data_IF_643322813684
#
_entry.id   IF_643322813684
#
_cell.length_a   1.000
_cell.length_b   1.000
_cell.length_c   1.000
_cell.angle_alpha   90.00
_cell.angle_beta   90.00
_cell.angle_gamma   90.00
#
_symmetry.space_group_name_H-M   'P 1'
#
loop_
_entity.id
_entity.type
_entity.pdbx_description
1 polymer ?
#
# COMPACT_ATOMS: atom_id res chain seq x y z
N UNK A 1 14.97 9.36 5.72
CA UNK A 1 15.10 10.24 4.21
C UNK A 1 16.13 9.89 3.59
N UNK A 2 17.09 8.99 3.90
CA UNK A 2 18.11 8.57 2.58
C UNK A 2 17.11 7.40 1.82
N UNK A 3 15.65 6.63 1.89
CA UNK A 3 15.53 5.53 1.09
C UNK A 3 14.15 6.41 0.36
N UNK A 4 13.89 7.72 0.68
CA UNK A 4 12.36 8.41 0.01
C UNK A 4 12.86 8.73 -1.30
N UNK A 5 12.20 8.27 -2.48
CA UNK A 5 12.89 8.60 -3.88
C UNK A 5 11.75 9.65 -4.42
N UNK A 6 11.96 10.82 -3.31
CA UNK A 6 11.41 12.43 -3.91
C UNK A 6 12.21 12.72 -5.13
N UNK A 7 11.31 13.67 -5.59
CA UNK A 7 12.40 14.95 -7.02
C UNK A 7 13.32 15.42 -6.29
N UNK A 8 14.36 16.48 -6.87
CA UNK A 8 15.53 16.71 -6.37
C UNK A 8 14.96 17.48 -5.44
N UNK A 9 13.87 18.61 -5.64
CA UNK A 9 13.59 19.87 -4.67
C UNK A 9 13.25 19.39 -3.37
N UNK A 10 12.13 17.87 -3.17
CA UNK A 10 11.67 17.48 -1.95
C UNK A 10 13.11 16.82 -1.59
N UNK A 11 14.12 16.01 -1.93
CA UNK A 11 15.53 16.26 -1.08
C UNK A 11 15.99 17.05 -0.89
N UNK A 12 16.12 17.98 -1.90
CA UNK A 12 16.96 19.42 -0.83
C UNK A 12 16.04 20.16 0.15
N UNK A 13 14.80 20.10 0.08
CA UNK A 13 14.04 20.20 1.69
C UNK A 13 14.10 19.61 2.48
N UNK A 14 14.01 17.88 2.19
CA UNK A 14 14.00 16.89 3.80
C UNK A 14 14.92 17.35 3.90
N UNK A 15 16.60 17.21 3.08
CA UNK A 15 18.18 16.92 3.90
C UNK A 15 18.03 18.14 4.29
N UNK A 16 17.67 19.43 4.04
CA UNK A 16 17.64 20.98 4.82
C UNK A 16 16.97 20.52 6.42
N UNK A 17 15.72 19.98 6.49
CA UNK A 17 14.90 19.77 7.31
C UNK A 17 15.52 19.12 8.16
N UNK A 18 16.33 17.65 7.86
CA UNK A 18 17.14 16.59 8.68
C UNK A 18 18.49 17.51 9.45
N UNK A 19 18.95 18.16 8.69
CA UNK A 19 20.19 18.90 9.06
C UNK A 19 19.45 20.24 10.17
N UNK A 20 18.48 20.60 9.92
CA UNK A 20 17.95 21.91 10.96
C UNK A 20 17.54 20.85 12.31
N UNK A 21 17.00 19.60 12.34
CA UNK A 21 16.36 18.81 13.06
C UNK A 21 17.83 17.94 13.98
N UNK A 22 19.04 17.61 13.08
CA UNK A 22 19.52 17.24 13.73
C UNK A 22 20.69 18.37 14.83
N UNK A 23 20.42 19.60 14.41
CA UNK A 23 21.22 20.67 15.15
C UNK A 23 20.35 21.49 16.07
N UNK A 24 19.36 20.49 16.40
CA UNK A 24 18.10 21.02 17.72
C UNK A 24 19.11 20.39 19.14
N UNK A 25 19.28 21.65 19.51
CA UNK A 25 19.79 21.47 21.20
C UNK A 25 19.13 21.53 22.27
N UNK A 26 17.73 22.03 21.81
CA UNK A 26 16.91 21.87 23.17
C UNK A 26 16.08 20.74 24.05
N UNK A 27 16.06 20.46 25.06
CA UNK A 27 15.73 19.35 25.50
C UNK A 27 13.92 18.96 24.60
N UNK A 28 13.00 20.37 24.54
CA UNK A 28 11.96 20.14 23.84
C UNK A 28 11.67 21.14 22.69
N UNK A 29 10.98 20.50 21.68
CA UNK A 29 11.14 21.69 20.58
C UNK A 29 9.24 21.80 20.32
N UNK A 30 8.82 23.32 20.30
CA UNK A 30 8.09 23.91 20.44
C UNK A 30 7.03 23.33 18.71
N UNK A 31 6.12 23.18 18.78
CA UNK A 31 4.86 23.01 17.49
C UNK A 31 4.89 24.51 16.81
N UNK A 32 5.16 25.47 17.32
CA UNK A 32 5.44 26.90 16.37
C UNK A 32 6.77 27.09 15.54
N UNK A 33 7.82 26.74 16.69
CA UNK A 33 8.93 26.34 15.62
C UNK A 33 9.14 25.33 14.28
N UNK A 34 8.84 24.20 15.01
CA UNK A 34 8.94 22.96 14.28
C UNK A 34 7.88 23.60 12.90
N UNK A 35 6.60 24.36 13.05
CA UNK A 35 5.54 24.72 11.96
C UNK A 35 6.24 25.33 11.05
N UNK A 36 7.00 26.79 11.24
CA UNK A 36 8.09 27.66 10.72
C UNK A 36 9.05 26.93 10.08
N UNK A 37 10.25 25.60 10.93
CA UNK A 37 10.92 25.40 10.21
C UNK A 37 10.64 24.42 8.85
N UNK A 38 9.28 23.87 8.93
CA UNK A 38 8.32 22.99 7.88
C UNK A 38 7.84 23.96 7.34
N UNK A 39 8.06 25.28 7.29
CA UNK A 39 7.39 25.78 5.78
C UNK A 39 8.00 25.69 4.71
N UNK A 40 6.66 25.81 4.13
CA UNK A 40 6.84 24.94 2.23
C UNK A 40 6.87 26.52 1.61
N UNK A 41 8.85 27.49 1.59
CA UNK A 41 8.66 28.38 1.33
C UNK A 41 9.03 28.40 -0.23
N UNK A 42 8.31 28.86 -1.26
CA UNK A 42 8.39 28.88 -2.71
C UNK A 42 9.48 29.80 -2.87
N UNK A 43 9.48 30.78 -2.54
CA UNK A 43 10.49 32.32 -3.11
C UNK A 43 11.72 31.96 -2.42
N UNK A 44 12.33 30.90 -1.70
CA UNK A 44 13.57 30.41 -1.11
C UNK A 44 14.25 30.17 -2.40
N UNK A 45 15.37 30.24 -2.77
CA UNK A 45 16.59 29.74 -3.77
C UNK A 45 16.84 28.56 -4.54
N UNK A 46 15.57 27.69 -3.09
CA UNK A 46 15.56 26.08 -3.42
C UNK A 46 14.56 26.09 -3.14
N UNK A 47 13.65 26.23 -4.08
CA UNK A 47 12.13 26.10 -3.46
C UNK A 47 11.49 24.75 -3.25
N UNK A 48 11.14 24.95 -1.64
CA UNK A 48 10.00 23.16 -1.98
C UNK A 48 8.82 23.46 -2.36
N UNK A 49 8.91 22.59 -3.22
CA UNK A 49 7.74 22.13 -4.05
C UNK A 49 6.61 21.05 -3.94
N UNK A 50 6.42 21.40 -2.59
CA UNK A 50 5.21 19.97 -2.27
C UNK A 50 3.54 21.20 -2.74
N UNK A 51 2.52 20.58 -2.43
CA UNK A 51 1.61 20.97 -2.60
C UNK A 51 1.04 21.84 -1.35
N UNK A 52 0.54 22.97 -1.09
CA UNK A 52 -0.44 23.24 -0.82
C UNK A 52 -1.75 22.44 0.05
N UNK A 53 -2.13 21.66 -0.30
CA UNK A 53 -3.61 21.29 -0.46
C UNK A 53 -3.05 19.44 -0.81
N UNK A 54 -4.09 18.93 -0.15
CA UNK A 54 -3.53 17.46 -0.18
C UNK A 54 -4.37 16.68 -1.29
N UNK A 55 -3.94 16.00 -2.30
CA UNK A 55 -4.60 15.59 -3.41
C UNK A 55 -4.27 14.20 -3.58
N UNK A 56 -5.15 13.22 -3.21
CA UNK A 56 -4.89 11.41 -3.68
C UNK A 56 -5.40 11.69 -4.98
N UNK A 57 -4.53 10.11 -5.38
CA UNK A 57 -5.35 9.86 -7.11
C UNK A 57 -4.89 8.34 -6.26
N UNK A 58 -4.11 7.67 -6.23
CA UNK A 58 -3.79 6.47 -5.90
C UNK A 58 -4.60 5.76 -4.48
N UNK A 59 -4.47 6.65 -3.35
CA UNK A 59 -5.16 6.75 -2.16
C UNK A 59 -6.51 7.01 -1.77
N UNK A 60 -6.95 7.80 -3.15
CA UNK A 60 -8.69 8.30 -3.11
C UNK A 60 -9.85 7.65 -2.84
N UNK A 61 -10.41 7.75 -1.95
CA UNK A 61 -11.55 6.96 -1.48
C UNK A 61 -12.98 7.17 -2.01
N UNK A 62 -13.78 6.25 -2.36
CA UNK A 62 -15.18 6.66 -2.54
C UNK A 62 -15.88 7.80 -1.91
N UNK A 63 -15.70 7.62 -0.45
CA UNK A 63 -16.12 9.11 0.42
C UNK A 63 -14.98 9.34 0.86
N UNK A 64 -15.27 10.95 1.59
CA UNK A 64 -14.10 11.89 2.09
C UNK A 64 -13.94 10.82 3.32
N UNK A 65 -13.70 10.34 4.22
CA UNK A 65 -13.81 9.75 5.24
C UNK A 65 -12.99 8.27 4.51
N UNK A 66 -12.55 7.76 3.73
CA UNK A 66 -12.16 6.06 3.32
C UNK A 66 -10.64 6.18 2.85
N UNK A 67 -10.05 5.58 3.13
CA UNK A 67 -8.83 5.34 2.26
C UNK A 67 -7.69 6.67 2.97
N UNK A 68 -7.32 7.45 2.32
CA UNK A 68 -6.50 8.69 2.05
C UNK A 68 -5.30 8.81 2.62
N UNK A 69 -5.16 9.12 4.03
CA UNK A 69 -4.00 9.55 4.82
C UNK A 69 -3.38 7.68 5.24
N UNK A 70 -4.16 7.24 6.07
CA UNK A 70 -3.94 5.50 6.23
C UNK A 70 -3.34 5.03 5.06
N UNK A 71 -4.21 5.26 3.75
CA UNK A 71 -3.76 4.45 2.43
C UNK A 71 -1.84 4.91 1.96
N UNK A 72 -1.89 6.70 1.97
CA UNK A 72 -0.73 7.30 1.72
C UNK A 72 0.20 6.67 2.40
N UNK A 73 0.13 6.43 3.95
CA UNK A 73 1.21 5.97 4.88
C UNK A 73 1.67 4.83 4.55
N UNK A 74 1.02 3.64 4.15
CA UNK A 74 0.99 2.68 3.85
C UNK A 74 2.29 2.49 3.01
N UNK A 75 1.57 3.04 1.48
CA UNK A 75 2.42 3.21 0.58
C UNK A 75 4.03 3.94 0.68
N UNK A 76 4.13 4.80 1.35
CA UNK A 76 5.23 5.33 1.95
C UNK A 76 6.04 4.21 2.47
N UNK A 77 5.68 3.58 3.60
CA UNK A 77 6.15 2.53 4.36
C UNK A 77 6.74 1.46 3.65
N UNK A 78 6.43 0.95 2.66
CA UNK A 78 6.15 -0.69 1.58
C UNK A 78 7.57 0.20 0.70
N UNK A 79 7.01 1.77 0.36
CA UNK A 79 8.05 2.48 -0.54
C UNK A 79 9.42 2.16 -0.36
N UNK A 80 9.60 2.76 1.74
CA UNK A 80 10.66 3.03 2.44
C UNK A 80 11.69 1.76 2.81
N UNK A 81 10.82 0.48 2.79
CA UNK A 81 11.59 -0.63 2.91
C UNK A 81 12.19 -1.13 1.87
N UNK A 82 11.21 -0.75 0.34
CA UNK A 82 11.89 -1.29 -0.79
C UNK A 82 13.13 -0.80 -1.57
N UNK A 83 13.43 0.49 -1.04
CA UNK A 83 14.51 1.21 -1.25
C UNK A 83 15.42 1.42 -0.05
N UNK A 84 15.55 1.05 1.01
CA UNK A 84 16.49 0.37 1.65
C UNK A 84 17.09 -1.07 1.72
N UNK A 85 16.02 -2.04 0.94
CA UNK A 85 16.78 -3.11 0.57
C UNK A 85 17.45 -3.47 -0.74
N UNK A 86 17.14 -2.45 -1.84
CA UNK A 86 18.13 -2.05 -2.58
C UNK A 86 19.23 -1.18 -2.43
N UNK A 87 19.17 -0.32 -1.27
CA UNK A 87 20.25 0.52 -0.96
C UNK A 87 22.10 -0.04 -0.19
N UNK A 88 22.42 -0.90 -0.76
CA UNK A 88 23.68 -1.27 -0.11
C UNK A 88 23.24 -2.79 0.49
N UNK A 89 24.08 -3.46 1.33
CA UNK A 89 24.09 -4.89 1.58
C UNK A 89 22.77 -4.91 2.65
N UNK A 90 22.23 -6.33 2.14
CA UNK A 90 20.74 -6.56 2.64
C UNK A 90 20.75 -6.99 4.44
N UNK A 91 21.92 -7.46 4.90
CA UNK A 91 22.10 -7.72 6.43
C UNK A 91 22.55 -6.63 7.30
N UNK A 92 22.80 -5.30 6.55
CA UNK A 92 23.28 -4.09 7.19
C UNK A 92 21.61 -3.30 7.44
N UNK A 93 21.87 -3.28 9.13
CA UNK A 93 20.98 -2.36 9.90
C UNK A 93 19.36 -2.73 9.30
N UNK A 94 18.93 -4.21 9.03
CA UNK A 94 17.71 -4.26 8.90
C UNK A 94 16.52 -4.25 9.50
N UNK A 95 16.27 -3.86 10.83
CA UNK A 95 15.29 -2.93 11.38
C UNK A 95 14.82 -1.55 11.48
N UNK A 96 16.20 -0.65 10.78
CA UNK A 96 16.25 0.57 10.20
C UNK A 96 14.81 0.99 10.19
N UNK A 97 14.09 0.80 8.64
CA UNK A 97 12.57 1.25 8.44
C UNK A 97 11.41 0.95 9.67
N UNK A 98 11.53 -0.39 9.66
CA UNK A 98 10.73 -1.02 10.73
C UNK A 98 10.73 -0.27 11.50
N UNK A 99 11.99 -0.08 12.65
CA UNK A 99 11.74 0.52 14.03
C UNK A 99 11.45 2.07 14.00
N UNK A 100 11.83 3.15 12.54
CA UNK A 100 11.38 4.08 12.63
C UNK A 100 9.93 4.12 12.10
N UNK A 101 9.28 3.18 11.10
CA UNK A 101 7.96 2.86 11.01
C UNK A 101 7.31 2.62 12.46
N UNK A 102 7.54 1.64 13.12
CA UNK A 102 7.05 1.58 15.12
C UNK A 102 7.20 2.78 15.82
N UNK A 103 7.85 3.64 15.69
CA UNK A 103 8.26 4.87 16.61
C UNK A 103 7.46 5.85 16.15
N UNK A 104 7.22 5.88 14.75
CA UNK A 104 6.60 7.12 14.17
C UNK A 104 4.84 7.06 13.97
N UNK A 105 4.54 5.34 14.42
CA UNK A 105 2.99 4.91 14.57
C UNK A 105 2.62 4.93 15.60
N UNK A 106 3.35 4.67 16.95
CA UNK A 106 3.52 5.02 17.98
C UNK A 106 2.98 6.37 18.54
N UNK A 107 3.95 7.20 18.42
CA UNK A 107 3.93 8.43 18.62
C UNK A 107 3.08 9.89 18.28
N UNK A 108 3.05 9.55 16.68
CA UNK A 108 1.95 10.79 15.77
C UNK A 108 1.28 9.77 14.79
N UNK A 109 0.65 9.20 14.69
CA UNK A 109 -0.54 8.54 13.99
C UNK A 109 -1.91 8.65 15.02
N UNK A 110 -2.39 9.45 14.39
CA UNK A 110 -3.88 9.87 14.73
C UNK A 110 -5.06 8.47 15.25
N UNK A 111 -4.77 7.56 14.77
CA UNK A 111 -5.73 6.66 14.94
C UNK A 111 -4.75 5.55 16.38
N UNK A 112 -5.09 5.94 17.62
CA UNK A 112 -4.74 4.93 18.60
C UNK A 112 -5.22 3.61 18.43
N UNK A 113 -6.33 3.38 18.40
CA UNK A 113 -6.43 1.77 18.03
C UNK A 113 -5.61 0.91 16.97
N UNK A 114 -5.36 1.72 15.73
CA UNK A 114 -4.80 1.53 14.65
C UNK A 114 -3.62 1.14 15.38
N UNK A 115 -2.88 2.08 15.73
CA UNK A 115 -1.19 2.03 16.28
C UNK A 115 -1.28 1.33 17.54
N UNK A 116 -2.38 0.67 18.11
CA UNK A 116 -1.95 -0.54 19.61
C UNK A 116 -2.18 -1.87 18.65
N UNK A 117 -3.14 -1.82 17.63
CA UNK A 117 -2.87 -3.11 16.61
C UNK A 117 -1.43 -3.02 15.85
N UNK A 118 -0.76 -2.29 15.81
CA UNK A 118 0.31 -2.51 14.58
C UNK A 118 1.57 -2.72 15.96
N UNK A 119 1.49 -1.67 17.07
CA UNK A 119 2.31 -2.11 18.48
C UNK A 119 2.69 -3.79 18.65
N UNK A 120 0.75 -4.16 18.61
CA UNK A 120 1.38 -5.63 18.97
C UNK A 120 2.02 -6.63 18.24
N UNK A 121 1.58 -6.41 16.75
CA UNK A 121 2.28 -7.44 15.38
C UNK A 121 3.47 -7.04 15.54
N UNK A 122 4.36 -5.19 15.89
CA UNK A 122 5.45 -4.97 16.17
C UNK A 122 6.11 -5.87 17.11
N UNK A 123 5.22 -6.32 18.54
CA UNK A 123 5.85 -6.55 19.26
C UNK A 123 5.90 -7.93 19.88
N UNK A 124 5.16 -9.20 18.79
CA UNK A 124 5.03 -10.20 18.33
C UNK A 124 6.01 -10.96 17.61
N UNK A 125 6.82 -10.48 16.75
CA UNK A 125 7.92 -10.85 15.60
C UNK A 125 8.71 -9.95 14.96
N UNK A 126 8.38 -8.30 15.33
CA UNK A 126 9.52 -7.85 14.55
C UNK A 126 11.27 -7.75 14.97
N UNK A 127 11.32 -8.68 15.94
CA UNK A 127 12.63 -8.26 16.75
C UNK A 127 13.40 -9.68 15.69
N UNK A 128 12.50 -10.68 15.03
CA UNK A 128 13.23 -11.28 14.86
C UNK A 128 13.81 -11.49 12.94
N UNK A 129 13.54 -10.43 12.19
CA UNK A 129 13.51 -10.07 11.07
C UNK A 129 15.18 -9.14 10.67
N UNK A 130 15.96 -10.29 10.47
CA UNK A 130 17.06 -10.54 10.08
C UNK A 130 18.16 -9.94 8.86
N UNK A 131 17.23 -9.78 7.61
CA UNK A 131 17.46 -9.19 6.66
C UNK A 131 16.56 -7.84 5.95
N UNK A 132 16.52 -6.86 5.16
CA UNK A 132 15.82 -5.73 5.20
C UNK A 132 14.96 -6.46 3.45
N UNK A 133 15.60 -7.91 3.15
CA UNK A 133 14.61 -8.55 2.29
C UNK A 133 13.30 -9.00 3.32
N UNK A 134 13.37 -9.74 4.37
CA UNK A 134 12.83 -9.83 5.22
C UNK A 134 12.01 -8.60 5.51
N UNK A 135 12.44 -7.96 6.08
CA UNK A 135 11.52 -6.39 6.59
C UNK A 135 10.80 -6.12 5.69
N UNK A 136 10.98 -6.37 4.08
CA UNK A 136 10.15 -5.90 3.53
C UNK A 136 8.67 -7.24 3.38
N UNK A 137 9.32 -8.36 3.51
CA UNK A 137 8.38 -9.27 3.90
C UNK A 137 7.24 -9.32 4.59
N UNK A 138 8.26 -8.85 6.49
CA UNK A 138 7.35 -8.88 7.51
C UNK A 138 6.44 -7.42 6.91
N UNK A 139 6.60 -6.55 6.45
CA UNK A 139 5.72 -5.52 6.59
C UNK A 139 4.55 -5.98 5.45
N UNK A 140 4.86 -6.94 4.33
CA UNK A 140 4.39 -6.86 3.48
C UNK A 140 3.05 -8.13 3.81
N UNK A 141 3.61 -8.91 4.89
CA UNK A 141 2.62 -10.33 5.12
C UNK A 141 1.74 -9.40 6.64
N UNK A 142 2.30 -8.54 7.24
CA UNK A 142 1.60 -7.62 8.49
C UNK A 142 0.50 -6.60 8.12
N UNK A 143 0.71 -6.40 6.72
CA UNK A 143 -0.37 -5.68 6.31
C UNK A 143 -1.53 -6.07 5.44
N UNK A 144 -1.02 -7.24 4.92
CA UNK A 144 -2.32 -8.51 4.84
C UNK A 144 -3.01 -8.88 6.01
N UNK A 145 -2.47 -9.11 7.03
CA UNK A 145 -2.83 -9.77 8.37
C UNK A 145 -4.33 -8.52 8.57
N UNK A 146 -3.65 -7.20 8.55
CA UNK A 146 -4.47 -6.09 8.96
C UNK A 146 -5.76 -6.14 7.69
N UNK A 147 -5.23 -6.47 6.41
CA UNK A 147 -6.57 -6.51 5.33
C UNK A 147 -7.55 -7.84 5.70
N UNK A 148 -6.65 -8.65 6.21
CA UNK A 148 -7.91 -9.64 6.48
C UNK A 148 -9.07 -9.30 7.93
N UNK A 149 -8.41 -8.70 9.00
CA UNK A 149 -9.08 -8.51 10.13
C UNK A 149 -10.27 -7.03 9.80
N UNK A 150 -9.92 -6.44 8.88
CA UNK A 150 -10.84 -5.49 8.39
C UNK A 150 -11.88 -5.41 7.62
N UNK A 151 -11.85 -6.51 6.51
CA UNK A 151 -12.60 -6.95 5.54
C UNK A 151 -14.17 -7.27 5.61
N UNK A 152 -14.98 -6.25 5.29
CA UNK A 152 -16.01 -6.65 5.47
C UNK A 152 -16.48 -5.76 7.02
N UNK A 153 -15.47 -4.85 7.30
CA UNK A 153 -15.90 -3.93 8.91
C UNK A 153 -16.79 -2.57 8.13
N UNK A 154 -17.14 -1.87 9.20
CA UNK A 154 -17.88 -0.32 8.68
C UNK A 154 -16.61 0.42 8.36
N UNK A 155 -15.73 0.26 8.45
CA UNK A 155 -14.27 1.42 8.04
C UNK A 155 -13.40 0.71 6.47
N UNK A 156 -14.46 -0.36 6.26
CA UNK A 156 -14.08 -0.93 4.58
C UNK A 156 -14.54 -0.01 3.67
N UNK A 157 -13.54 0.78 2.67
CA UNK A 157 -14.25 1.25 1.59
C UNK A 157 -14.91 0.57 0.72
N UNK A 158 -16.49 0.65 0.18
CA UNK A 158 -17.03 -0.22 -0.22
C UNK A 158 -16.53 -0.26 -2.19
N UNK A 159 -15.99 0.58 -2.46
CA UNK A 159 -15.38 0.14 -4.14
C UNK A 159 -14.23 0.00 -3.80
N UNK A 160 -13.48 -0.67 -2.66
CA UNK A 160 -12.02 -0.64 -2.68
C UNK A 160 -11.85 -2.03 -1.17
N UNK A 161 -12.42 -2.55 -1.83
CA UNK A 161 -12.79 -4.08 -0.12
C UNK A 161 -11.23 -4.50 0.07
N UNK A 162 -11.02 -4.94 1.08
CA UNK A 162 -9.71 -5.73 1.12
C UNK A 162 -9.69 -7.07 1.22
N UNK A 163 -8.50 -6.94 0.71
CA UNK A 163 -8.24 -8.70 -0.15
C UNK A 163 -7.01 -9.06 0.24
N UNK A 164 -6.57 -10.20 0.02
CA UNK A 164 -4.85 -10.66 0.19
C UNK A 164 -3.98 -10.02 -0.73
N UNK A 165 -3.39 -9.64 -0.94
CA UNK A 165 -2.38 -8.42 -2.21
C UNK A 165 -1.21 -8.78 -1.89
N UNK A 166 -0.42 -8.80 -3.05
CA UNK A 166 -1.08 -8.61 -4.77
C UNK A 166 -2.13 -9.78 -4.94
N UNK A 167 -3.55 -9.45 -5.81
CA UNK A 167 -4.38 -10.54 -6.12
C UNK A 167 -3.66 -11.01 -7.57
N UNK A 168 -3.93 -12.13 -7.59
CA UNK A 168 -3.91 -13.44 -8.48
C UNK A 168 -4.11 -12.26 -10.19
N UNK A 169 -4.74 -11.41 -10.44
CA UNK A 169 -4.89 -10.67 -11.44
C UNK A 169 -3.74 -9.39 -11.75
N UNK A 170 -3.03 -8.95 -10.87
CA UNK A 170 -2.21 -8.36 -10.35
C UNK A 170 -0.57 -9.13 -10.67
N UNK A 171 -0.62 -10.30 -9.87
CA UNK A 171 0.69 -11.15 -9.61
C UNK A 171 0.27 -12.55 -10.01
N UNK A 172 0.18 -13.22 -10.70
CA UNK A 172 -0.55 -14.19 -10.98
C UNK A 172 0.94 -15.48 -10.49
N UNK A 173 2.09 -15.58 -10.60
CA UNK A 173 3.26 -15.77 -10.19
C UNK A 173 3.71 -15.74 -8.41
N UNK A 174 2.97 -14.78 -7.93
CA UNK A 174 3.08 -14.29 -6.10
C UNK A 174 2.16 -15.77 -5.73
N UNK A 175 1.56 -16.54 -6.48
CA UNK A 175 0.13 -17.91 -5.88
C UNK A 175 1.11 -19.00 -6.33
N UNK A 176 1.02 -19.57 -5.03
CA UNK A 176 1.21 -20.99 -5.34
C UNK A 176 0.04 -22.15 -4.64
N UNK A 177 0.22 -23.19 -5.01
CA UNK A 177 -1.38 -24.29 -4.49
C UNK A 177 -0.39 -25.44 -3.72
N UNK A 178 0.10 -25.36 -2.42
CA UNK A 178 0.27 -26.61 -1.29
C UNK A 178 -0.90 -27.61 -1.30
N UNK A 179 -0.75 -28.34 -1.26
CA UNK A 179 -1.11 -29.87 -1.47
C UNK A 179 -3.07 -29.29 -0.94
N UNK A 180 -3.72 -28.80 -1.87
CA UNK A 180 -4.49 -28.16 -2.32
C UNK A 180 -5.49 -26.76 -1.46
N UNK A 181 -4.34 -26.49 -0.86
CA UNK A 181 -4.44 -24.66 0.09
C UNK A 181 -3.70 -23.83 -0.73
N UNK A 182 -3.98 -22.05 -0.93
CA UNK A 182 -3.48 -21.42 -1.63
C UNK A 182 -2.12 -21.35 -0.84
N UNK A 183 -1.00 -20.68 -0.88
CA UNK A 183 0.23 -21.05 -0.46
C UNK A 183 1.22 -19.46 -1.32
N UNK A 184 1.66 -18.50 -0.30
CA UNK A 184 2.71 -17.48 -1.26
C UNK A 184 4.27 -17.81 -1.77
N UNK A 185 4.25 -17.49 -2.98
CA UNK A 185 5.40 -17.73 -3.63
C UNK A 185 6.20 -16.22 -3.27
N UNK A 186 7.02 -16.30 -1.98
CA UNK A 186 7.58 -15.42 -1.38
C UNK A 186 9.13 -14.49 -2.02
N UNK A 187 9.62 -15.64 -3.02
CA UNK A 187 10.31 -14.56 -3.98
C UNK A 187 10.07 -13.89 -4.99
N UNK A 188 8.73 -14.59 -5.53
CA UNK A 188 7.95 -13.76 -6.79
C UNK A 188 7.06 -12.72 -6.22
N UNK A 189 6.52 -12.86 -4.61
CA UNK A 189 6.33 -11.91 -4.13
C UNK A 189 7.50 -10.39 -3.85
N UNK A 190 8.25 -10.78 -3.28
CA UNK A 190 9.67 -10.07 -3.22
C UNK A 190 10.11 -9.30 -4.53
N UNK A 191 10.04 -10.28 -5.76
CA UNK A 191 9.95 -9.62 -6.75
C UNK A 191 9.39 -8.58 -7.25
N UNK A 192 7.85 -8.72 -7.28
CA UNK A 192 6.78 -8.25 -7.61
C UNK A 192 6.86 -6.33 -6.90
N UNK A 193 7.01 -6.75 -5.44
CA UNK A 193 7.04 -6.04 -4.27
C UNK A 193 8.32 -5.09 -4.97
N UNK A 194 9.36 -5.16 -5.47
CA UNK A 194 10.83 -4.66 -5.72
C UNK A 194 10.00 -3.74 -6.95
N UNK A 195 9.47 -4.39 -8.03
CA UNK A 195 9.15 -3.25 -8.86
C UNK A 195 7.50 -2.40 -8.83
N UNK A 196 6.72 -2.33 -7.58
CA UNK A 196 5.42 -2.26 -7.69
C UNK A 196 6.09 -1.14 -6.60
N UNK A 197 6.85 -1.19 -5.73
CA UNK A 197 7.49 0.26 -5.04
C UNK A 197 8.87 0.55 -5.60
N UNK A 198 9.04 0.04 -6.82
CA UNK A 198 10.29 0.99 -7.65
C UNK A 198 10.22 2.31 -7.71
N UNK A 199 11.20 3.41 -7.82
CA UNK A 199 10.90 5.10 -8.56
C UNK A 199 10.56 4.92 -9.86
N UNK A 200 10.76 3.91 -10.38
CA UNK A 200 10.01 3.79 -11.65
C UNK A 200 8.60 3.45 -12.14
N UNK A 201 7.99 3.18 -10.92
CA UNK A 201 6.36 2.82 -10.71
C UNK A 201 5.81 4.33 -10.15
N UNK A 202 6.45 5.87 -10.05
CA UNK A 202 5.70 6.64 -9.44
C UNK A 202 5.41 7.38 -10.74
N UNK A 203 4.19 8.08 -11.04
CA UNK A 203 3.64 8.96 -11.82
C UNK A 203 3.66 10.14 -11.10
N UNK A 204 4.59 11.06 -12.19
CA UNK A 204 5.05 12.36 -11.86
C UNK A 204 3.48 13.10 -12.92
N UNK A 205 2.55 12.86 -13.13
CA UNK A 205 1.64 13.53 -13.65
C UNK A 205 0.60 14.16 -13.11
N UNK A 206 0.57 14.20 -12.16
CA UNK A 206 -0.61 15.05 -10.40
C UNK A 206 0.47 15.60 -9.79
N UNK A 207 1.99 15.82 -10.05
CA UNK A 207 2.85 16.63 -9.15
C UNK A 207 2.81 18.12 -9.95
N UNK A 208 2.70 19.32 -8.66
CA UNK A 208 2.51 20.39 -9.44
C UNK A 208 4.28 20.80 -10.19
N UNK A 209 4.40 21.76 -11.25
CA UNK A 209 5.25 21.65 -12.03
C UNK A 209 6.39 22.49 -10.96
N UNK A 210 7.83 21.93 -10.91
CA UNK A 210 8.51 22.96 -10.79
C UNK A 210 9.05 24.03 -11.25
N UNK A 211 9.24 25.51 -10.55
CA UNK A 211 9.07 26.38 -10.94
C UNK A 211 10.56 26.64 -11.93
N UNK A 212 10.64 26.56 -13.20
CA UNK A 212 11.89 26.78 -14.16
C UNK A 212 12.55 27.80 -13.64
N UNK A 213 13.53 27.89 -12.65
CA UNK A 213 14.79 28.47 -12.61
C UNK A 213 15.38 29.36 -14.07
N UNK A 214 15.28 30.53 -14.37
CA UNK A 214 15.41 31.03 -15.75
C UNK A 214 16.53 31.16 -16.21
N UNK A 215 16.80 29.20 -16.98
CA UNK A 215 17.81 29.33 -17.63
C UNK A 215 18.48 30.76 -19.27
N UNK A 216 19.49 31.76 -18.86
CA UNK A 216 19.58 32.35 -19.55
C UNK A 216 19.56 32.56 -21.20
N UNK A 217 18.87 32.89 -22.29
CA UNK A 217 18.68 33.29 -23.25
C UNK A 217 20.13 32.55 -24.69
N UNK A 218 19.49 31.35 -25.24
CA UNK A 218 20.65 30.89 -25.88
C UNK A 218 21.18 31.79 -26.96
N UNK A 219 22.27 32.30 -26.68
CA UNK A 219 23.20 33.18 -27.36
C UNK A 219 24.30 32.25 -28.36
N UNK A 220 23.89 31.92 -29.31
CA UNK A 220 24.51 31.07 -30.07
C UNK A 220 26.18 31.57 -30.86
N UNK A 221 27.09 31.00 -30.88
CA UNK A 221 28.78 30.97 -31.42
C UNK A 221 29.06 29.72 -31.14
N UNK A 222 29.19 28.99 -32.00
CA UNK A 222 30.04 28.56 -32.48
C UNK A 222 31.73 28.92 -33.52
N UNK A 223 32.48 28.39 -34.04
CA UNK A 223 32.56 27.09 -34.12
C UNK A 223 34.36 26.69 -34.19
N UNK A 224 34.81 25.39 -33.97
CA UNK A 224 35.79 24.69 -34.06
C UNK A 224 37.46 25.48 -33.69
N UNK A 225 38.20 24.48 -33.61
CA UNK A 225 39.01 23.04 -33.18
C UNK A 225 39.18 22.60 -32.15
N UNK A 226 39.91 21.74 -31.83
CA UNK A 226 40.78 21.36 -32.30
C UNK A 226 41.12 19.94 -31.72
N UNK A 227 42.61 19.64 -32.74
CA UNK A 227 43.40 18.57 -31.42
C UNK A 227 44.66 18.39 -32.02
N UNK A 228 45.87 17.94 -31.07
CA UNK A 228 47.00 18.44 -30.81
C UNK A 228 47.80 19.53 -30.83
N UNK A 229 48.86 19.20 -30.09
CA UNK A 229 49.86 18.60 -30.23
C UNK A 229 50.00 17.50 -28.39
N UNK A 230 51.39 16.61 -29.02
CA UNK A 230 51.99 15.67 -27.76
C UNK A 230 53.65 15.83 -27.81
N UNK A 231 53.96 15.54 -26.12
CA UNK A 231 55.21 15.27 -25.89
C UNK A 231 56.41 16.59 -26.13
N UNK A 232 56.59 16.59 -24.95
CA UNK A 232 57.98 16.74 -24.21
C UNK A 232 58.17 17.16 -22.84
N UNK A 233 58.88 17.19 -21.73
CA UNK A 233 60.32 15.98 -22.20
C UNK A 233 60.49 15.18 -20.92
N UNK A 234 61.06 14.40 -20.91
CA UNK A 234 61.22 13.14 -19.84
C UNK A 234 63.08 13.19 -19.80
N UNK A 235 63.42 12.27 -18.46
CA UNK A 235 64.80 12.58 -18.05
C UNK A 235 65.43 13.61 -17.97
N UNK A 236 66.60 13.57 -16.55
CA UNK A 236 67.21 12.80 -15.70
C UNK A 236 67.81 13.43 -14.53
N UNK A 237 68.37 12.64 -13.31
CA UNK A 237 68.89 11.67 -12.94
C UNK A 237 68.92 11.06 -11.90
N UNK A 238 69.52 10.12 -11.33
CA UNK A 238 69.37 9.02 -9.97
C UNK A 238 70.55 9.32 -9.07
N UNK A 239 70.24 9.10 -8.01
CA UNK A 239 71.48 8.04 -7.10
C UNK A 239 71.21 7.30 -5.81
N UNK A 240 72.10 6.03 -6.13
CA UNK A 240 72.19 5.01 -5.29
C UNK A 240 73.12 5.22 -4.24
N UNK A 241 73.21 4.75 -2.99
CA UNK A 241 72.36 3.16 -2.27
C UNK A 241 72.19 3.21 -1.19
N UNK A 242 71.99 2.60 -0.20
CA UNK A 242 72.23 0.45 0.34
C UNK A 242 70.82 0.44 0.98
N UNK A 243 71.11 -0.62 1.67
CA UNK A 243 71.82 -1.99 1.88
C UNK A 243 71.46 -3.03 2.78
N UNK A 244 72.32 -3.49 3.05
CA UNK A 244 72.50 -5.19 4.38
C UNK A 244 72.43 -5.51 5.58
N UNK A 245 71.92 -6.12 6.59
CA UNK A 245 72.05 -7.47 6.22
C UNK A 245 71.23 -8.08 7.68
N UNK A 246 70.22 -9.44 7.07
CA UNK A 246 70.13 -10.28 8.03
C UNK A 246 69.74 -10.33 9.88
N UNK A 247 68.75 -11.32 9.55
CA UNK A 247 67.80 -12.21 11.44
C UNK A 247 69.04 -13.16 11.04
N UNK A 248 69.14 -13.77 12.53
CA UNK A 248 67.27 -15.24 12.50
C UNK A 248 66.66 -15.49 13.96
N UNK A 249 65.46 -15.79 14.02
CA UNK A 249 65.20 -16.59 15.73
C UNK A 249 63.30 -16.59 15.46
N UNK A 250 63.19 -18.07 15.53
CA UNK A 250 62.35 -18.97 16.28
C UNK A 250 62.20 -19.56 17.30
N UNK A 251 61.52 -20.77 17.85
CA UNK A 251 59.74 -20.17 17.94
C UNK A 251 58.88 -20.19 19.51
N UNK A 252 57.61 -20.58 18.71
CA UNK A 252 56.56 -20.80 20.12
C UNK A 252 54.73 -20.05 20.22
N UNK A 253 54.03 -21.74 19.90
CA UNK A 253 53.13 -20.95 20.05
C UNK A 253 52.78 -22.22 21.48
N UNK A 254 51.44 -22.05 21.77
CA UNK A 254 50.15 -22.42 21.21
C UNK A 254 48.62 -21.60 22.01
N UNK A 255 47.95 -21.99 21.36
CA UNK A 255 46.25 -21.41 21.96
C UNK A 255 45.90 -22.83 23.37
N UNK A 256 45.12 -22.40 24.24
CA UNK A 256 43.93 -22.89 23.75
C UNK A 256 42.61 -22.44 24.87
N UNK A 257 41.45 -22.56 24.30
CA UNK A 257 39.77 -23.24 24.79
C UNK A 257 39.33 -22.33 25.70
N UNK A 258 37.79 -22.21 25.22
CA UNK A 258 36.71 -22.51 25.82
C UNK A 258 35.85 -23.43 26.46
N UNK A 259 35.05 -24.24 26.88
CA UNK A 259 33.48 -23.36 26.97
C UNK A 259 32.62 -23.15 28.76
N UNK A 260 30.98 -23.57 28.53
CA UNK A 260 30.23 -23.95 28.74
C UNK A 260 29.12 -23.52 29.30
N UNK A 261 27.82 -23.84 28.52
CA UNK A 261 26.48 -23.96 29.22
C UNK A 261 26.30 -24.09 30.96
N UNK A 262 25.11 -23.62 31.23
CA UNK A 262 23.46 -24.05 31.03
C UNK A 262 22.60 -23.17 31.43
N UNK A 263 21.29 -23.26 30.14
CA UNK A 263 20.19 -23.09 30.34
C UNK A 263 19.44 -23.05 31.63
N UNK A 264 18.14 -22.02 31.74
CA UNK A 264 16.29 -22.42 32.30
C UNK A 264 15.69 -21.69 31.83
N UNK A 265 14.55 -21.87 32.01
CA UNK A 265 13.22 -21.22 31.90
C UNK A 265 12.15 -21.39 32.95
N UNK A 266 10.93 -20.49 32.83
CA UNK A 266 9.56 -21.03 33.48
C UNK A 266 9.06 -20.30 32.52
N UNK A 267 7.67 -20.61 32.18
CA UNK A 267 6.20 -20.69 31.72
C UNK A 267 5.60 -19.38 32.19
N UNK A 268 5.10 -18.71 31.16
CA UNK A 268 3.63 -18.48 30.37
C UNK A 268 2.42 -18.55 31.13
N UNK A 269 1.62 -17.42 30.89
CA UNK A 269 0.42 -17.50 31.26
C UNK A 269 -0.34 -17.03 30.10
N UNK A 270 -1.68 -17.72 29.54
CA UNK A 270 -2.40 -17.30 28.27
C UNK A 270 -3.10 -16.13 28.71
N UNK A 271 -3.58 -15.75 27.79
CA UNK A 271 -4.97 -14.50 27.91
C UNK A 271 -5.04 -14.53 26.37
N UNK A 272 -5.97 -15.15 25.90
CA UNK A 272 -6.59 -15.40 24.41
C UNK A 272 -7.51 -14.40 23.78
N UNK A 273 -7.37 -13.97 23.02
CA UNK A 273 -7.92 -12.75 21.58
C UNK A 273 -7.59 -13.12 20.48
N UNK A 274 -9.06 -12.98 19.52
CA UNK A 274 -9.26 -13.63 18.17
C UNK A 274 -8.05 -13.68 17.36
N UNK A 275 -7.45 -14.56 16.74
CA UNK A 275 -6.38 -14.51 15.96
C UNK A 275 -7.59 -15.21 14.95
N UNK A 276 -7.76 -14.11 13.57
CA UNK A 276 -8.55 -14.10 13.03
C UNK A 276 -7.58 -15.78 11.89
N UNK A 277 -8.03 -17.02 11.75
CA UNK A 277 -7.26 -17.95 11.14
C UNK A 277 -7.18 -17.21 9.28
N UNK A 278 -5.69 -16.87 9.02
CA UNK A 278 -5.22 -16.20 7.76
C UNK A 278 -5.55 -17.10 6.83
N UNK A 279 -4.81 -18.25 6.83
CA UNK A 279 -5.32 -19.30 5.83
C UNK A 279 -7.03 -19.65 5.55
N UNK A 280 -7.66 -20.08 6.72
CA UNK A 280 -9.26 -19.25 6.43
C UNK A 280 -9.54 -18.77 5.51
N UNK A 281 -9.34 -16.87 5.55
CA UNK A 281 -9.77 -15.63 5.02
C UNK A 281 -8.40 -15.73 3.56
N UNK A 282 -7.77 -16.53 3.18
CA UNK A 282 -7.06 -16.69 2.44
C UNK A 282 -7.68 -17.47 1.20
N UNK A 283 -8.13 -18.83 1.93
CA UNK A 283 -9.17 -19.71 1.21
C UNK A 283 -9.75 -19.50 0.95
N UNK A 284 -10.80 -18.61 1.38
CA UNK A 284 -12.31 -18.08 1.13
C UNK A 284 -12.28 -17.06 -0.21
N UNK A 285 -11.32 -16.18 0.27
CA UNK A 285 -10.99 -15.30 -0.75
C UNK A 285 -10.13 -15.63 -2.10
N UNK A 286 -9.47 -16.84 -2.26
CA UNK A 286 -9.33 -17.55 -3.38
C UNK A 286 -10.03 -18.34 -4.14
N UNK A 287 -10.86 -18.74 -3.30
CA UNK A 287 -12.05 -19.48 -3.55
C UNK A 287 -13.39 -18.52 -4.28
N UNK A 288 -13.11 -17.12 -3.55
CA UNK A 288 -14.12 -16.13 -4.29
C UNK A 288 -13.64 -15.89 -5.50
N UNK A 289 -12.24 -15.79 -6.14
CA UNK A 289 -11.61 -15.11 -6.87
C UNK A 289 -11.94 -15.67 -8.19
N UNK A 290 -11.32 -17.12 -7.59
CA UNK A 290 -11.34 -18.17 -8.79
C UNK A 290 -12.95 -18.30 -9.57
N UNK A 291 -13.53 -18.92 -8.36
CA UNK A 291 -15.11 -18.61 -9.03
C UNK A 291 -15.22 -17.64 -9.59
N UNK A 292 -14.90 -16.22 -9.37
CA UNK A 292 -15.56 -14.81 -10.11
C UNK A 292 -14.63 -15.07 -11.38
N UNK A 293 -13.23 -15.29 -11.77
CA UNK A 293 -12.58 -15.50 -12.79
C UNK A 293 -13.19 -16.61 -13.65
N UNK A 294 -14.03 -17.87 -13.30
CA UNK A 294 -14.32 -19.13 -14.08
C UNK A 294 -15.57 -18.02 -14.04
N UNK A 295 -16.30 -17.58 -13.77
CA UNK A 295 -17.72 -16.70 -13.83
C UNK A 295 -17.71 -16.12 -15.33
N UNK A 296 -16.07 -14.88 -15.18
CA UNK A 296 -16.14 -14.29 -16.34
C UNK A 296 -15.57 -15.02 -17.73
N UNK A 297 -15.17 -15.93 -17.43
CA UNK A 297 -14.39 -17.31 -18.57
C UNK A 297 -15.66 -17.50 -19.40
N UNK A 298 -16.68 -18.28 -18.15
CA UNK A 298 -17.98 -18.44 -18.59
C UNK A 298 -18.87 -17.63 -19.44
N UNK A 299 -18.72 -16.11 -18.80
CA UNK A 299 -19.55 -14.92 -19.77
C UNK A 299 -18.78 -14.64 -20.94
N UNK A 300 -17.46 -15.05 -21.22
CA UNK A 300 -16.96 -14.96 -22.48
C UNK A 300 -17.18 -15.67 -23.72
N UNK A 301 -17.42 -17.26 -23.00
CA UNK A 301 -17.80 -18.63 -23.60
C UNK A 301 -19.31 -18.67 -23.93
N UNK A 302 -19.88 -17.86 -23.14
CA UNK A 302 -21.73 -17.67 -23.44
C UNK A 302 -21.68 -16.74 -25.36
N UNK A 303 -20.72 -16.09 -25.72
CA UNK A 303 -21.24 -15.58 -26.96
C UNK A 303 -20.79 -15.41 -28.39
N UNK A 304 -21.10 -16.68 -28.49
CA UNK A 304 -20.69 -17.31 -30.23
C UNK A 304 -19.27 -18.08 -30.26
N UNK A 305 -19.71 -19.02 -30.82
CA UNK A 305 -18.34 -19.52 -31.73
C UNK A 305 -18.12 -18.84 -33.03
N UNK A 306 -17.25 -19.32 -33.84
CA UNK A 306 -17.12 -19.40 -35.42
C UNK A 306 -17.37 -18.15 -36.39
N UNK A 307 -16.62 -17.82 -36.81
CA UNK A 307 -15.89 -17.84 -38.11
C UNK A 307 -14.09 -17.19 -38.15
N UNK A 308 -13.36 -17.50 -39.23
CA UNK A 308 -12.01 -18.24 -39.77
C UNK A 308 -11.43 -16.72 -40.07
N UNK A 309 -9.80 -17.18 -39.87
CA UNK A 309 -9.22 -15.76 -39.91
C UNK A 309 -8.86 -15.80 -41.47
N UNK A 310 -8.78 -14.75 -41.47
CA UNK A 310 -7.93 -14.20 -42.81
C UNK A 310 -6.41 -13.34 -42.33
N UNK A 311 -5.87 -13.39 -43.28
CA UNK A 311 -4.15 -12.91 -43.00
C UNK A 311 -4.08 -11.19 -43.69
N UNK A 312 -3.07 -10.59 -43.07
CA UNK A 312 -2.43 -9.41 -43.41
C UNK A 312 -3.21 -8.13 -44.13
N UNK A 313 -3.47 -7.09 -43.39
CA UNK A 313 -3.43 -5.71 -44.20
C UNK A 313 -2.84 -5.02 -43.04
N UNK A 314 -1.89 -3.65 -43.57
CA UNK A 314 -1.12 -2.58 -42.68
C UNK A 314 -1.70 -1.03 -42.36
N UNK A 315 -1.30 -0.19 -41.73
CA UNK A 315 -1.36 1.26 -41.03
C UNK A 315 -3.06 1.91 -41.15
N UNK A 316 -3.11 2.81 -40.65
CA UNK A 316 -4.16 3.46 -41.33
C UNK A 316 -4.83 4.46 -39.49
N UNK A 317 -4.24 6.00 -39.21
CA UNK A 317 -4.88 6.49 -38.21
C UNK A 317 -5.73 7.50 -39.35
N UNK A 318 -6.81 7.98 -39.33
CA UNK A 318 -7.31 8.96 -38.72
C UNK A 318 -9.17 9.58 -38.26
N UNK A 319 -8.80 11.04 -38.41
CA UNK A 319 -10.35 11.27 -37.46
C UNK A 319 -11.27 12.12 -38.76
N UNK A 320 -12.68 12.02 -38.55
CA UNK A 320 -13.37 13.30 -38.19
C UNK A 320 -15.16 12.91 -38.62
N UNK A 321 -15.90 13.12 -37.54
CA UNK A 321 -16.90 14.24 -37.51
C UNK A 321 -18.49 13.70 -38.94
N UNK A 322 -19.86 13.85 -38.01
CA UNK A 322 -20.93 13.48 -38.65
C UNK A 322 -21.55 14.47 -39.71
N UNK A 323 -22.15 14.49 -40.72
CA UNK A 323 -23.44 14.65 -40.53
C UNK A 323 -24.28 13.40 -40.81
N UNK A 324 -25.86 13.41 -40.66
CA UNK A 324 -26.72 14.55 -40.25
C UNK A 324 -28.35 14.12 -40.27
N UNK A 325 -29.20 14.97 -40.54
CA UNK A 325 -31.02 14.45 -39.89
C UNK A 325 -31.69 14.71 -41.62
N UNK A 326 -32.71 13.95 -41.54
CA UNK A 326 -33.76 14.39 -42.22
C UNK A 326 -35.25 13.92 -40.95
N UNK A 327 -36.06 14.77 -41.20
CA UNK A 327 -37.56 14.42 -40.53
C UNK A 327 -38.92 15.10 -41.81
N UNK A 328 -39.89 13.99 -41.47
CA UNK A 328 -41.58 14.18 -41.32
C UNK A 328 -42.16 12.99 -40.73
N UNK A 329 -42.94 13.38 -40.13
CA UNK A 329 -43.99 13.97 -40.10
C UNK A 329 -45.19 13.20 -40.83
N UNK A 330 -46.66 12.84 -40.58
CA UNK A 330 -47.52 13.62 -39.44
C UNK A 330 -48.58 12.04 -39.30
N UNK A 331 -49.43 12.23 -38.65
CA UNK A 331 -49.40 12.67 -36.99
C UNK A 331 -50.34 11.27 -36.37
N UNK A 332 -51.48 11.49 -35.23
CA UNK A 332 -51.28 12.51 -34.35
C UNK A 332 -52.20 11.73 -32.84
N UNK A 333 -52.66 12.27 -31.60
CA UNK A 333 -53.44 11.66 -30.49
C UNK A 333 -52.99 12.01 -29.18
N UNK A 334 -54.09 12.49 -28.28
CA UNK A 334 -53.29 13.34 -26.65
C UNK A 334 -53.28 12.28 -25.63
N UNK A 335 -52.06 12.76 -24.58
CA UNK A 335 -52.50 11.58 -23.87
C UNK A 335 -51.11 12.04 -22.84
N UNK A 336 -51.18 13.50 -21.84
CA UNK A 336 -50.16 13.52 -20.45
C UNK A 336 -49.23 12.23 -20.58
N UNK A 337 -48.05 13.27 -20.69
CA UNK A 337 -46.45 12.40 -20.53
C UNK A 337 -46.29 11.61 -18.86
N UNK A 338 -46.07 10.88 -18.24
CA UNK A 338 -44.88 10.47 -17.50
C UNK A 338 -43.89 9.81 -17.99
N UNK A 339 -42.83 9.87 -17.40
CA UNK A 339 -41.45 9.21 -17.71
C UNK A 339 -41.38 7.90 -17.47
N UNK A 340 -40.19 7.36 -18.55
CA UNK A 340 -39.90 6.08 -19.23
C UNK A 340 -39.63 5.15 -17.90
N UNK A 341 -39.02 5.67 -17.06
CA UNK A 341 -38.65 4.93 -16.17
C UNK A 341 -39.55 3.66 -15.54
N UNK A 342 -40.69 3.70 -15.52
CA UNK A 342 -41.63 2.74 -15.23
C UNK A 342 -41.87 1.43 -15.42
N UNK A 343 -40.76 1.62 -16.77
CA UNK A 343 -41.11 0.47 -17.62
C UNK A 343 -40.34 -0.88 -17.24
N UNK A 344 -38.99 -0.42 -16.43
CA UNK A 344 -37.82 -1.63 -16.32
C UNK A 344 -38.08 -2.33 -14.90
N UNK A 345 -39.39 -1.86 -14.20
CA UNK A 345 -39.31 -3.09 -13.44
C UNK A 345 -40.78 -4.16 -13.43
N UNK A 346 -41.18 -4.34 -14.67
CA UNK A 346 -41.75 -5.16 -15.67
C UNK A 346 -41.18 -6.33 -16.28
N UNK A 347 -40.41 -6.87 -15.68
CA UNK A 347 -39.63 -8.74 -16.33
C UNK A 347 -38.64 -9.19 -14.91
N UNK A 348 -39.73 -10.21 -14.87
CA UNK A 348 -39.11 -11.29 -14.43
C UNK A 348 -39.18 -12.10 -12.49
N UNK A 349 -40.62 -11.53 -12.31
CA UNK A 349 -40.72 -12.10 -11.17
C UNK A 349 -42.33 -13.31 -11.22
N UNK A 350 -42.08 -14.35 -11.43
CA UNK A 350 -43.57 -15.31 -11.45
C UNK A 350 -44.52 -15.00 -9.68
N UNK A 351 -46.00 -15.33 -10.38
CA UNK A 351 -46.65 -15.29 -9.39
C UNK A 351 -46.37 -16.06 -7.90
N UNK A 352 -45.55 -17.09 -8.26
CA UNK A 352 -44.92 -17.62 -6.59
C UNK A 352 -44.17 -16.81 -6.11
N UNK A 353 -43.13 -16.23 -6.88
CA UNK A 353 -42.12 -15.47 -6.22
C UNK A 353 -42.75 -14.24 -5.34
N UNK A 354 -43.80 -13.26 -5.69
CA UNK A 354 -44.67 -11.95 -5.05
C UNK A 354 -45.32 -12.86 -3.43
N UNK A 355 -45.84 -14.09 -3.75
CA UNK A 355 -46.24 -14.75 -3.07
C UNK A 355 -45.65 -15.24 -2.08
N UNK A 356 -44.83 -15.95 -2.15
CA UNK A 356 -44.11 -16.39 -1.27
C UNK A 356 -42.73 -15.08 -0.66
N UNK A 357 -42.89 -13.59 -1.22
CA UNK A 357 -42.15 -12.18 -0.85
C UNK A 357 -43.14 -12.35 0.46
N UNK A 358 -44.53 -11.96 0.18
CA UNK A 358 -45.63 -11.37 0.62
C UNK A 358 -45.63 -12.76 2.23
N UNK A 359 -45.93 -13.71 2.17
CA UNK A 359 -45.55 -14.86 2.49
C UNK A 359 -44.44 -14.77 4.33
N UNK A 360 -43.22 -14.25 3.69
CA UNK A 360 -42.16 -14.03 4.42
C UNK A 360 -42.22 -12.90 5.19
N UNK A 361 -43.12 -11.98 4.39
CA UNK A 361 -43.12 -10.42 5.07
C UNK A 361 -44.37 -10.82 6.16
N UNK A 362 -45.33 -11.62 6.54
CA UNK A 362 -46.11 -11.76 7.31
C UNK A 362 -45.53 -12.64 8.32
N UNK A 363 -44.81 -13.55 8.03
CA UNK A 363 -43.64 -14.47 8.92
C UNK A 363 -43.33 -13.61 9.76
N UNK A 364 -42.30 -12.67 9.26
CA UNK A 364 -41.34 -11.59 10.02
C UNK A 364 -41.80 -10.75 11.03
N UNK A 365 -43.70 -10.53 10.20
CA UNK A 365 -43.85 -9.60 11.12
C UNK A 365 -44.64 -10.33 12.12
N UNK A 366 -45.52 -11.25 12.17
CA UNK A 366 -45.77 -11.96 13.80
C UNK A 366 -44.54 -12.57 14.28
N UNK A 367 -43.47 -13.04 13.77
CA UNK A 367 -42.24 -13.63 14.60
C UNK A 367 -42.03 -11.80 15.61
N UNK A 368 -41.98 -10.83 15.00
CA UNK A 368 -41.46 -9.47 15.52
C UNK A 368 -42.67 -8.84 16.04
N UNK A 369 -43.78 -9.41 16.26
CA UNK A 369 -44.67 -9.00 17.00
C UNK A 369 -45.19 -10.06 18.12
N UNK A 370 -44.43 -11.09 18.28
CA UNK A 370 -44.20 -12.61 18.96
C UNK A 370 -42.84 -11.77 20.38
N UNK A 371 -41.66 -10.85 19.72
CA UNK A 371 -40.97 -10.98 20.20
C UNK A 371 -41.39 -9.91 21.11
N UNK A 372 -41.73 -8.79 20.60
CA UNK A 372 -42.31 -7.50 21.22
C UNK A 372 -43.38 -8.05 22.41
N UNK A 373 -44.26 -9.06 22.26
CA UNK A 373 -45.60 -9.25 23.26
C UNK A 373 -44.51 -10.29 24.74
N UNK A 374 -43.42 -11.02 23.97
CA UNK A 374 -42.68 -11.55 24.71
C UNK A 374 -41.77 -10.87 25.91
N UNK A 375 -41.36 -9.38 24.90
CA UNK A 375 -40.54 -8.25 25.89
C UNK A 375 -41.66 -7.89 26.70
N UNK A 376 -42.67 -7.80 25.87
CA UNK A 376 -43.68 -6.89 27.17
C UNK A 376 -44.10 -7.68 27.86
N UNK A 377 -44.29 -8.88 28.10
CA UNK A 377 -44.61 -9.73 29.01
C UNK A 377 -43.71 -10.26 30.33
N UNK A 378 -42.24 -10.15 29.81
CA UNK A 378 -41.24 -10.18 30.30
C UNK A 378 -40.63 -9.14 31.05
N UNK A 379 -41.31 -8.03 30.44
CA UNK A 379 -40.56 -6.29 31.12
C UNK A 379 -42.03 -6.19 32.66
N UNK A 380 -43.31 -6.54 32.27
CA UNK A 380 -44.15 -6.40 32.81
C UNK A 380 -43.96 -7.76 34.47
N UNK A 381 -43.39 -8.56 34.47
CA UNK A 381 -43.12 -9.37 35.09
C UNK A 381 -42.21 -9.21 35.78
N UNK A 382 -40.63 -8.37 35.47
CA UNK A 382 -40.07 -7.42 36.36
C UNK A 382 -40.39 -6.44 37.16
N UNK A 383 -41.65 -5.90 36.42
CA UNK A 383 -42.29 -5.05 37.72
C UNK A 383 -42.83 -5.39 38.56
N UNK A 384 -43.07 -6.70 38.63
CA UNK A 384 -44.36 -7.57 40.07
C UNK A 384 -43.57 -8.05 40.94
N UNK A 385 -42.99 -7.53 41.25
CA UNK A 385 -42.14 -7.71 42.36
C UNK A 385 -42.55 -6.85 43.53
N UNK A 386 -42.72 -6.52 44.71
CA UNK A 386 -42.87 -5.83 45.66
C UNK A 386 -41.88 -6.40 46.50
N UNK A 387 -41.18 -4.80 46.59
CA UNK A 387 -39.67 -4.74 47.64
C UNK A 387 -40.32 -5.20 49.14
N UNK A 388 -39.58 -6.35 50.37
CA UNK A 388 -39.25 -6.44 51.20
C UNK A 388 -38.57 -5.98 51.73
N UNK A 389 -38.23 -4.84 53.03
CA UNK A 389 -37.75 -3.51 53.63
C UNK A 389 -36.35 -4.10 54.52
N UNK A 390 -35.64 -2.89 54.39
CA UNK A 390 -34.36 -2.41 55.05
C UNK A 390 -34.76 -2.92 56.54
N UNK A 391 -33.43 -3.88 57.01
CA UNK A 391 -33.12 -3.84 58.37
C UNK A 391 -31.36 -4.26 59.00
#
# INVERSE_FOLDING_TARGET
LQYFPGRPCVQTYLRSLDGWLRNWTEPELPRSTLKEAMKNNRDASHPAVLPTNVTWVGCQGSEPHFRGYPCGLWTVFHLLTIQAAQSGPDKELPLEVLSTMRCYVRNFFGCQECAQHFEAMAAESMDRVASREEAVLWLWSHHNKVNARLAGSDTEDPNFPKLQWPPPDMCPQCHKEERGVHAWDEPAVLTFLKAHFSPANIYLDYTEPIPASGEGTDARLGTEGLREEREKEEEEEEKETEGETRAPGRPGSPEPRRPSIVRLNPKLREMGEDIVDLDSFSEQHFKSQALRAAAGRRRRLSKRDTIAIPRDARLGWERRRAPGVLVREEEAGEGVRKSPWLRVLGLGFSRLDISLCVALYFLSSMCLLGMYTFFRLRTRARKGRPGFPLA
#
